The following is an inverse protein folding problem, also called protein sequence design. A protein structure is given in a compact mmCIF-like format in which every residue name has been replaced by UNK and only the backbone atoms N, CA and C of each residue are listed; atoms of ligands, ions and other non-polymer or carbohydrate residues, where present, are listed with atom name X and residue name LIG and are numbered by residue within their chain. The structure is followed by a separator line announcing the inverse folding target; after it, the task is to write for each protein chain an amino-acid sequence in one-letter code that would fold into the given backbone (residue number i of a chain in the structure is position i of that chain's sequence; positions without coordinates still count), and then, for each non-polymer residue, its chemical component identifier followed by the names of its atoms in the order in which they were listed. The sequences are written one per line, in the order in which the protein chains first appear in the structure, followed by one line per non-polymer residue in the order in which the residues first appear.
data_IF_817495410604
#
_entry.id   IF_817495410604
#
_cell.length_a   1.000
_cell.length_b   1.000
_cell.length_c   1.000
_cell.angle_alpha   90.00
_cell.angle_beta   90.00
_cell.angle_gamma   90.00
#
_symmetry.space_group_name_H-M   'P 1'
#
loop_
_entity.id
_entity.type
_entity.pdbx_description
1 polymer ?
#
# COMPACT_ATOMS: atom_id res chain seq x y z
N UNK A 1 -2.28 -48.23 -14.74
CA UNK A 1 -2.51 -49.44 -15.11
C UNK A 1 -2.80 -49.90 -15.88
N UNK A 2 -2.45 -50.90 -15.78
CA UNK A 2 -2.27 -52.00 -17.38
C UNK A 2 -3.71 -51.58 -17.84
N UNK A 3 -3.60 -51.06 -18.85
CA UNK A 3 -5.01 -51.14 -20.04
C UNK A 3 -5.59 -52.64 -20.34
N UNK A 4 -6.92 -53.10 -20.21
CA UNK A 4 -7.65 -53.67 -20.12
C UNK A 4 -9.05 -53.54 -21.26
N UNK A 5 -8.84 -54.12 -23.05
CA UNK A 5 -10.29 -54.07 -24.10
C UNK A 5 -10.71 -55.18 -23.65
N UNK A 6 -11.89 -55.04 -24.36
CA UNK A 6 -12.84 -56.40 -24.64
C UNK A 6 -12.61 -56.60 -26.35
N UNK A 7 -12.96 -57.93 -26.13
CA UNK A 7 -13.02 -58.54 -27.46
C UNK A 7 -13.65 -57.69 -28.02
N UNK A 8 -14.84 -56.88 -28.03
CA UNK A 8 -15.63 -56.21 -28.83
C UNK A 8 -14.74 -55.24 -29.20
N UNK A 9 -14.06 -53.79 -28.26
CA UNK A 9 -13.33 -52.80 -28.97
C UNK A 9 -12.25 -53.31 -29.99
N UNK A 10 -11.60 -54.51 -29.78
CA UNK A 10 -10.38 -55.01 -30.53
C UNK A 10 -10.57 -55.37 -31.95
N UNK A 11 -11.91 -56.50 -31.68
CA UNK A 11 -12.47 -56.50 -33.21
C UNK A 11 -12.92 -55.62 -34.06
N UNK A 12 -13.91 -54.73 -33.37
CA UNK A 12 -13.94 -53.26 -33.80
C UNK A 12 -13.05 -52.51 -34.50
N UNK A 13 -11.97 -51.85 -34.05
CA UNK A 13 -10.66 -51.66 -34.69
C UNK A 13 -10.19 -52.17 -35.84
N UNK A 14 -10.19 -53.48 -35.81
CA UNK A 14 -9.93 -54.20 -37.08
C UNK A 14 -11.00 -54.24 -37.80
N UNK A 15 -12.24 -53.77 -37.63
CA UNK A 15 -12.73 -54.08 -38.42
C UNK A 15 -13.48 -52.59 -39.50
N UNK A 16 -13.06 -51.82 -38.59
CA UNK A 16 -13.16 -50.49 -38.96
C UNK A 16 -11.61 -50.55 -39.76
N UNK A 17 -10.74 -50.74 -39.45
CA UNK A 17 -9.32 -50.53 -40.87
C UNK A 17 -10.29 -51.40 -41.90
N UNK A 18 -10.53 -52.58 -41.97
CA UNK A 18 -10.99 -53.46 -43.07
C UNK A 18 -12.44 -53.01 -43.94
N UNK A 19 -12.92 -51.96 -43.46
CA UNK A 19 -13.84 -51.16 -43.74
C UNK A 19 -13.71 -50.01 -44.18
N UNK A 20 -12.79 -49.19 -43.47
CA UNK A 20 -12.03 -47.71 -44.03
C UNK A 20 -12.16 -47.87 -45.13
N UNK A 21 -11.69 -48.13 -46.42
CA UNK A 21 -11.37 -47.95 -48.04
C UNK A 21 -12.61 -48.54 -48.56
N UNK A 22 -13.63 -48.87 -48.14
CA UNK A 22 -15.05 -49.49 -48.50
C UNK A 22 -14.63 -50.64 -49.66
N UNK A 23 -13.58 -51.43 -49.56
CA UNK A 23 -12.91 -52.44 -50.11
C UNK A 23 -12.38 -53.41 -49.40
N UNK A 24 -13.34 -54.65 -49.17
CA UNK A 24 -12.93 -56.15 -48.52
C UNK A 24 -12.07 -56.54 -48.80
N UNK A 25 -10.63 -56.81 -48.79
CA UNK A 25 -9.85 -57.78 -48.62
C UNK A 25 -9.78 -58.75 -48.83
N UNK A 26 -9.84 -60.39 -48.95
CA UNK A 26 -10.17 -61.63 -48.62
C UNK A 26 -9.55 -61.91 -47.42
N UNK A 27 -7.85 -61.39 -47.40
CA UNK A 27 -6.59 -61.83 -46.67
C UNK A 27 -6.84 -60.78 -45.36
N UNK A 28 -7.35 -59.83 -45.23
CA UNK A 28 -7.65 -59.20 -44.39
C UNK A 28 -9.00 -59.32 -43.54
N UNK A 29 -9.71 -60.06 -44.24
CA UNK A 29 -11.01 -60.54 -43.61
C UNK A 29 -10.69 -61.83 -42.45
N UNK A 30 -10.24 -62.40 -43.76
CA UNK A 30 -9.52 -63.97 -43.31
C UNK A 30 -8.97 -63.67 -41.57
N UNK A 31 -8.22 -62.82 -42.00
CA UNK A 31 -7.34 -62.41 -40.62
C UNK A 31 -8.53 -61.80 -39.30
N UNK A 32 -9.49 -61.19 -39.37
CA UNK A 32 -10.38 -60.81 -38.83
C UNK A 32 -10.92 -62.17 -38.49
N UNK A 33 -10.99 -63.48 -39.03
CA UNK A 33 -12.30 -64.79 -38.43
C UNK A 33 -11.74 -65.08 -37.73
N UNK A 34 -9.74 -65.47 -38.24
CA UNK A 34 -8.78 -66.24 -37.37
C UNK A 34 -9.03 -65.42 -35.97
N UNK A 35 -8.65 -64.08 -35.88
CA UNK A 35 -8.35 -63.02 -34.70
C UNK A 35 -9.62 -63.34 -33.96
N UNK A 36 -11.07 -63.06 -34.72
CA UNK A 36 -12.10 -63.49 -33.48
C UNK A 36 -12.13 -65.18 -32.96
N UNK A 37 -12.05 -66.08 -33.51
CA UNK A 37 -11.83 -67.61 -33.23
C UNK A 37 -10.86 -67.63 -31.93
N UNK A 38 -9.78 -67.20 -32.37
CA UNK A 38 -8.58 -67.20 -31.20
C UNK A 38 -9.01 -66.26 -29.72
N UNK A 39 -9.31 -65.21 -30.37
CA UNK A 39 -9.85 -64.40 -29.09
C UNK A 39 -11.44 -64.68 -28.40
N UNK A 40 -12.15 -65.02 -29.16
CA UNK A 40 -13.48 -66.02 -28.10
C UNK A 40 -12.78 -66.77 -27.55
N UNK A 41 -11.98 -67.52 -27.46
CA UNK A 41 -11.17 -68.85 -26.83
C UNK A 41 -11.19 -68.26 -25.19
N UNK A 42 -10.71 -66.79 -25.11
CA UNK A 42 -10.10 -65.82 -23.73
C UNK A 42 -11.03 -65.88 -23.47
N UNK A 43 -11.21 -66.06 -22.12
CA UNK A 43 -12.12 -65.65 -20.88
C UNK A 43 -11.84 -64.30 -20.39
N UNK A 44 -12.44 -62.81 -20.65
CA UNK A 44 -12.08 -61.95 -19.66
C UNK A 44 -12.14 -60.73 -20.75
N UNK A 45 -10.91 -59.37 -19.76
CA UNK A 45 -10.49 -58.41 -20.36
C UNK A 45 -9.14 -59.00 -21.16
N UNK A 46 -8.88 -58.43 -22.38
CA UNK A 46 -7.06 -58.61 -22.95
C UNK A 46 -6.21 -57.18 -22.69
N UNK A 47 -5.04 -57.84 -22.22
CA UNK A 47 -3.85 -56.95 -21.78
C UNK A 47 -3.54 -56.53 -23.08
N UNK A 48 -2.36 -55.24 -23.37
CA UNK A 48 -1.70 -54.99 -24.37
C UNK A 48 -0.81 -56.26 -24.87
N UNK A 49 -0.18 -56.90 -23.75
CA UNK A 49 0.63 -58.32 -23.88
C UNK A 49 0.19 -59.42 -25.00
N UNK A 50 -1.14 -59.26 -24.28
CA UNK A 50 -1.53 -60.96 -24.64
C UNK A 50 -2.71 -60.27 -26.31
N UNK A 51 -3.03 -59.65 -26.39
CA UNK A 51 -3.88 -58.78 -27.71
C UNK A 51 -2.16 -58.57 -28.78
N UNK A 52 -1.11 -58.55 -28.14
CA UNK A 52 0.19 -58.65 -29.53
C UNK A 52 0.24 -60.07 -29.51
N UNK A 53 0.56 -60.97 -28.65
CA UNK A 53 0.59 -62.26 -28.58
C UNK A 53 -0.02 -63.18 -29.49
N UNK A 54 -1.43 -62.33 -29.56
CA UNK A 54 -2.50 -63.03 -30.73
C UNK A 54 -2.58 -62.90 -32.03
N UNK A 55 -2.01 -61.08 -32.00
CA UNK A 55 -2.47 -60.54 -33.37
C UNK A 55 -1.12 -61.62 -33.95
N UNK A 56 0.16 -61.47 -33.35
CA UNK A 56 1.40 -62.30 -33.78
C UNK A 56 1.21 -63.72 -34.50
N UNK A 57 -0.03 -64.33 -33.17
CA UNK A 57 -0.08 -65.97 -33.89
C UNK A 57 -0.86 -65.94 -35.01
N UNK A 58 -2.13 -64.99 -35.05
CA UNK A 58 -2.58 -64.97 -35.83
C UNK A 58 -2.20 -64.48 -37.16
N UNK A 59 -1.16 -63.67 -37.15
CA UNK A 59 -0.15 -63.15 -38.35
C UNK A 59 0.66 -64.76 -39.27
N UNK A 60 1.13 -65.23 -38.41
CA UNK A 60 1.79 -66.73 -38.09
C UNK A 60 0.53 -67.32 -39.24
N UNK A 61 -0.80 -67.64 -38.80
CA UNK A 61 -1.43 -68.61 -39.87
C UNK A 61 -2.36 -67.91 -41.21
N UNK A 62 -2.37 -66.43 -41.10
CA UNK A 62 -2.51 -65.42 -42.30
C UNK A 62 -1.68 -64.91 -43.11
N UNK A 63 -0.33 -65.85 -43.71
CA UNK A 63 0.40 -65.89 -44.12
C UNK A 63 0.22 -64.29 -45.60
N UNK A 64 -0.85 -64.85 -45.81
CA UNK A 64 -1.35 -63.69 -47.24
C UNK A 64 -1.83 -62.24 -47.16
N UNK A 65 -1.86 -61.94 -45.85
CA UNK A 65 -1.80 -60.79 -45.35
C UNK A 65 -0.53 -59.51 -45.52
N UNK A 66 -0.82 -58.87 -45.77
CA UNK A 66 1.17 -58.40 -46.25
C UNK A 66 1.46 -57.29 -44.91
N UNK A 67 2.83 -56.82 -45.07
CA UNK A 67 3.27 -56.57 -42.99
C UNK A 67 2.80 -55.32 -43.51
N UNK A 68 2.62 -54.69 -44.23
CA UNK A 68 2.38 -53.48 -44.00
C UNK A 68 0.73 -53.29 -43.43
N UNK A 69 -0.14 -54.13 -44.15
CA UNK A 69 -1.59 -54.05 -43.22
C UNK A 69 -1.60 -54.55 -42.07
N UNK A 70 -1.02 -55.77 -41.54
CA UNK A 70 -0.81 -56.36 -40.40
C UNK A 70 0.17 -55.19 -39.20
N UNK A 71 1.07 -54.15 -39.93
CA UNK A 71 1.31 -53.09 -38.68
C UNK A 71 0.58 -52.48 -38.78
N UNK A 72 -0.16 -51.99 -40.07
CA UNK A 72 -1.11 -50.85 -39.51
C UNK A 72 -2.27 -51.20 -38.72
N UNK A 73 -2.95 -52.67 -38.56
CA UNK A 73 -3.77 -53.16 -37.83
C UNK A 73 -3.29 -53.11 -36.20
N UNK A 74 -1.92 -53.66 -36.15
CA UNK A 74 -1.32 -53.78 -35.26
C UNK A 74 -1.20 -52.66 -34.39
N UNK A 75 -0.71 -51.14 -35.06
CA UNK A 75 -0.39 -49.96 -34.78
C UNK A 75 -1.65 -49.68 -33.91
N UNK A 76 -2.81 -49.18 -34.37
CA UNK A 76 -4.41 -49.22 -34.28
C UNK A 76 -4.54 -49.63 -33.14
N UNK A 77 -4.81 -50.94 -32.94
CA UNK A 77 -4.92 -51.61 -31.64
C UNK A 77 -4.12 -51.35 -30.90
N UNK A 78 -2.39 -50.78 -30.89
CA UNK A 78 -2.37 -50.58 -29.81
C UNK A 78 -2.40 -49.09 -29.55
N UNK A 79 -2.73 -48.31 -30.18
CA UNK A 79 -2.66 -46.99 -30.32
C UNK A 79 -3.90 -46.71 -29.30
N UNK A 80 -4.52 -47.51 -29.44
CA UNK A 80 -6.20 -47.73 -28.29
C UNK A 80 -5.64 -48.20 -26.74
N UNK A 81 -4.90 -48.47 -26.66
CA UNK A 81 -4.17 -48.97 -25.14
C UNK A 81 -3.25 -47.94 -24.55
N UNK A 82 -2.87 -47.21 -26.00
CA UNK A 82 -2.21 -45.57 -25.22
C UNK A 82 -3.34 -44.10 -25.48
N UNK A 83 -4.63 -44.60 -25.52
CA UNK A 83 -5.56 -43.56 -25.75
C UNK A 83 -6.43 -43.66 -24.86
N UNK A 84 -6.85 -44.23 -24.23
CA UNK A 84 -7.84 -43.91 -22.78
C UNK A 84 -7.00 -43.27 -21.65
N UNK A 85 -5.61 -43.81 -21.68
CA UNK A 85 -4.43 -43.17 -20.76
C UNK A 85 -4.66 -41.54 -21.01
N UNK A 86 -4.43 -41.01 -22.28
CA UNK A 86 -4.08 -40.16 -22.90
C UNK A 86 -5.56 -38.97 -22.61
N UNK A 87 -6.88 -39.84 -22.68
CA UNK A 87 -7.96 -38.89 -22.90
C UNK A 87 -8.29 -38.74 -21.02
N UNK A 88 -7.68 -39.60 -20.17
CA UNK A 88 -7.90 -39.46 -18.41
C UNK A 88 -6.62 -38.35 -18.42
N UNK A 89 -5.34 -38.12 -18.21
CA UNK A 89 -4.70 -37.27 -18.70
C UNK A 89 -5.21 -36.20 -18.78
N UNK A 90 -5.78 -35.76 -20.07
CA UNK A 90 -6.86 -34.55 -20.57
C UNK A 90 -7.91 -34.34 -19.70
N UNK A 91 -9.04 -35.13 -19.63
CA UNK A 91 -9.64 -34.59 -18.24
C UNK A 91 -9.41 -34.19 -17.17
N UNK A 92 -8.16 -34.86 -16.67
CA UNK A 92 -7.55 -34.38 -14.85
C UNK A 92 -7.05 -33.22 -15.33
N UNK A 93 -6.42 -32.68 -16.56
CA UNK A 93 -5.64 -31.38 -16.64
C UNK A 93 -6.96 -30.59 -17.02
N UNK A 94 -8.29 -30.69 -17.96
CA UNK A 94 -9.23 -29.73 -17.98
C UNK A 94 -10.01 -29.69 -16.60
N UNK A 95 -10.18 -30.62 -15.68
CA UNK A 95 -10.45 -30.31 -13.99
C UNK A 95 -9.67 -29.32 -13.22
N UNK A 96 -8.32 -29.79 -13.68
CA UNK A 96 -7.35 -28.65 -13.11
C UNK A 96 -7.70 -27.33 -13.31
N UNK A 97 -7.40 -26.99 -14.70
CA UNK A 97 -7.68 -26.11 -15.90
C UNK A 97 -8.68 -24.95 -15.16
N UNK A 98 -10.30 -25.85 -15.03
CA UNK A 98 -11.79 -25.51 -14.45
C UNK A 98 -11.57 -25.35 -12.90
N UNK A 99 -10.73 -25.20 -12.32
CA UNK A 99 -10.67 -25.32 -10.53
C UNK A 99 -9.53 -23.87 -10.47
N UNK A 100 -8.37 -23.98 -11.15
CA UNK A 100 -7.89 -22.47 -11.85
C UNK A 100 -8.26 -21.45 -12.30
N UNK A 101 -9.80 -21.70 -13.04
CA UNK A 101 -10.12 -20.32 -13.35
C UNK A 101 -10.97 -19.84 -12.59
N UNK A 102 -11.86 -20.80 -11.43
CA UNK A 102 -13.07 -20.54 -10.44
C UNK A 102 -11.93 -19.48 -9.42
N UNK A 103 -10.72 -20.12 -9.13
CA UNK A 103 -10.38 -19.48 -8.14
C UNK A 103 -9.75 -18.06 -8.86
N UNK A 104 -9.07 -18.31 -9.75
CA UNK A 104 -8.95 -16.87 -10.45
C UNK A 104 -9.65 -16.01 -10.10
N UNK A 105 -11.12 -16.14 -10.34
CA UNK A 105 -12.28 -15.34 -10.36
C UNK A 105 -12.51 -14.95 -9.58
N UNK A 106 -12.60 -15.85 -8.30
CA UNK A 106 -12.55 -15.81 -6.82
C UNK A 106 -12.26 -14.58 -6.51
N UNK A 107 -10.60 -15.03 -6.84
CA UNK A 107 -9.61 -14.08 -6.08
C UNK A 107 -9.84 -12.94 -6.93
N UNK A 108 -10.00 -12.57 -8.29
CA UNK A 108 -10.51 -11.03 -8.98
C UNK A 108 -11.93 -10.54 -8.21
N UNK A 109 -12.46 -11.41 -7.76
CA UNK A 109 -14.04 -10.49 -7.07
C UNK A 109 -13.63 -10.21 -6.06
N UNK A 110 -12.90 -11.13 -4.88
CA UNK A 110 -12.47 -10.63 -4.41
C UNK A 110 -11.68 -9.28 -3.88
N UNK A 111 -10.96 -9.29 -5.01
CA UNK A 111 -10.00 -8.33 -4.75
C UNK A 111 -10.66 -6.81 -5.40
N UNK A 112 -11.80 -6.88 -6.28
CA UNK A 112 -13.04 -5.90 -6.59
C UNK A 112 -13.38 -5.19 -4.95
N UNK A 113 -14.00 -6.31 -4.89
CA UNK A 113 -14.52 -6.09 -3.89
C UNK A 113 -13.96 -5.46 -2.41
N UNK A 114 -12.67 -5.58 -1.94
CA UNK A 114 -11.54 -5.09 -1.49
C UNK A 114 -11.26 -3.59 -1.78
N UNK A 115 -11.11 -3.74 -2.69
CA UNK A 115 -10.89 -1.73 -3.76
C UNK A 115 -12.04 -1.30 -3.32
N UNK A 116 -13.55 -1.75 -3.72
CA UNK A 116 -14.05 -0.69 -3.43
C UNK A 116 -14.51 -0.24 -1.97
N UNK A 117 -14.18 -1.46 -1.08
CA UNK A 117 -14.21 -1.15 0.66
C UNK A 117 -13.20 0.30 1.00
N UNK A 118 -11.99 0.04 0.40
CA UNK A 118 -10.62 0.91 0.18
C UNK A 118 -11.08 2.26 0.06
N UNK A 119 -11.95 2.26 -1.53
CA UNK A 119 -11.82 3.18 -1.66
C UNK A 119 -13.05 4.02 -1.13
N UNK A 120 -14.42 3.24 -0.55
CA UNK A 120 -15.10 4.22 0.13
C UNK A 120 -14.60 4.41 1.43
N UNK A 121 -13.89 3.57 1.86
CA UNK A 121 -13.17 4.43 3.41
C UNK A 121 -12.73 5.27 2.82
N UNK A 122 -11.93 5.52 2.02
CA UNK A 122 -11.12 6.94 1.79
C UNK A 122 -11.69 8.30 1.41
N UNK A 123 -12.85 8.13 0.61
CA UNK A 123 -13.98 8.95 0.40
C UNK A 123 -14.46 9.27 1.75
N UNK A 124 -14.85 8.60 2.10
CA UNK A 124 -15.77 8.84 3.68
C UNK A 124 -14.76 9.88 4.65
N UNK A 125 -13.32 9.09 5.01
CA UNK A 125 -12.37 9.91 5.35
C UNK A 125 -12.22 11.25 5.04
N UNK A 126 -11.99 11.47 3.51
CA UNK A 126 -11.99 12.77 2.90
C UNK A 126 -12.88 13.70 3.38
N UNK A 127 -14.22 13.00 2.90
CA UNK A 127 -15.61 13.89 3.04
C UNK A 127 -15.71 14.24 5.37
N UNK A 128 -15.02 13.51 5.80
CA UNK A 128 -15.31 13.87 7.08
C UNK A 128 -14.15 15.14 7.13
N UNK A 129 -12.69 15.28 6.92
CA UNK A 129 -12.12 15.69 6.90
C UNK A 129 -12.23 17.37 6.30
N UNK A 130 -12.60 17.11 5.24
CA UNK A 130 -13.29 18.75 4.65
C UNK A 130 -14.22 19.45 5.30
N UNK A 131 -15.20 18.20 5.73
CA UNK A 131 -16.53 18.70 6.65
C UNK A 131 -15.97 19.56 7.97
N UNK A 132 -14.67 18.95 8.65
CA UNK A 132 -13.85 19.32 9.75
C UNK A 132 -13.29 20.52 9.44
N UNK A 133 -12.54 20.55 8.08
CA UNK A 133 -11.81 22.16 7.72
C UNK A 133 -12.99 23.57 7.88
N UNK A 134 -14.45 22.78 7.24
CA UNK A 134 -14.49 23.86 6.89
C UNK A 134 -15.60 24.38 8.15
N UNK A 135 -15.66 23.81 9.24
CA UNK A 135 -16.46 23.95 10.89
C UNK A 135 -14.97 24.78 11.09
N UNK A 136 -13.97 24.44 11.10
CA UNK A 136 -13.30 25.21 11.81
C UNK A 136 -12.43 26.92 11.41
N UNK A 137 -12.86 26.59 9.79
CA UNK A 137 -13.04 27.78 9.24
C UNK A 137 -14.02 28.87 9.60
N UNK A 138 -15.52 28.44 9.99
CA UNK A 138 -16.58 28.85 10.02
C UNK A 138 -16.71 29.96 11.62
N UNK A 139 -15.91 28.70 12.10
CA UNK A 139 -15.57 28.93 13.81
C UNK A 139 -14.41 30.31 13.71
N UNK A 140 -13.47 30.26 12.98
CA UNK A 140 -12.64 31.22 13.13
C UNK A 140 -13.02 32.15 12.40
N UNK A 141 -13.88 32.52 11.20
CA UNK A 141 -14.40 33.63 10.74
C UNK A 141 -15.40 34.51 11.90
N UNK A 142 -15.85 33.52 12.70
CA UNK A 142 -16.64 34.06 13.31
C UNK A 142 -15.96 34.80 14.70
N UNK A 143 -14.94 34.26 15.03
CA UNK A 143 -14.18 34.90 16.34
C UNK A 143 -13.22 35.77 15.67
N UNK A 144 -13.02 36.13 14.34
CA UNK A 144 -12.58 37.42 13.66
C UNK A 144 -13.72 38.58 13.59
N UNK A 145 -14.79 38.12 13.14
CA UNK A 145 -16.09 38.88 13.49
C UNK A 145 -16.10 39.59 14.84
N UNK A 146 -16.54 38.50 15.58
CA UNK A 146 -16.65 39.22 16.99
C UNK A 146 -15.46 39.98 17.88
N UNK A 147 -13.93 39.48 17.43
CA UNK A 147 -12.96 40.65 17.34
C UNK A 147 -13.22 41.83 16.81
N UNK A 148 -13.46 41.89 15.77
CA UNK A 148 -13.80 43.45 15.25
C UNK A 148 -14.82 44.18 15.88
N UNK A 149 -16.14 43.57 15.84
CA UNK A 149 -17.24 44.39 16.44
C UNK A 149 -16.72 44.72 17.73
N UNK A 150 -15.61 43.93 18.59
CA UNK A 150 -15.19 44.67 19.98
C UNK A 150 -14.36 45.50 19.86
N UNK A 151 -13.19 45.48 19.04
CA UNK A 151 -11.92 46.61 18.60
C UNK A 151 -13.25 48.05 18.00
N UNK A 152 -14.31 48.14 17.40
CA UNK A 152 -15.32 48.97 17.12
C UNK A 152 -16.45 49.57 18.28
N UNK A 153 -16.44 48.60 18.99
CA UNK A 153 -17.11 49.19 20.31
C UNK A 153 -16.13 49.61 21.53
N UNK A 154 -15.14 49.16 21.69
CA UNK A 154 -14.33 50.09 22.73
C UNK A 154 -13.62 51.31 21.74
N UNK A 155 -13.51 51.31 20.44
CA UNK A 155 -13.05 52.88 19.77
C UNK A 155 -14.15 53.68 19.86
N UNK A 156 -15.12 53.53 19.96
CA UNK A 156 -16.46 54.35 20.03
C UNK A 156 -16.80 54.36 21.09
N UNK A 157 -16.52 53.43 22.36
CA UNK A 157 -16.88 53.92 23.61
C UNK A 157 -15.28 54.87 24.37
N UNK A 158 -14.30 55.00 24.05
CA UNK A 158 -13.08 55.96 23.79
C UNK A 158 -13.76 57.39 23.33
N UNK A 159 -13.79 57.08 21.88
CA UNK A 159 -14.56 58.41 21.65
C UNK A 159 -15.48 58.88 22.50
N UNK A 160 -16.42 58.90 22.98
CA UNK A 160 -17.23 59.16 23.84
C UNK A 160 -17.01 59.53 25.26
N UNK A 161 -16.06 58.78 25.87
CA UNK A 161 -15.44 59.03 27.02
C UNK A 161 -14.67 60.71 26.48
N UNK A 162 -13.94 60.27 25.31
CA UNK A 162 -12.33 61.62 25.28
C UNK A 162 -13.52 63.02 25.23
N UNK A 163 -14.30 62.88 24.49
CA UNK A 163 -15.85 63.96 23.75
C UNK A 163 -15.84 64.50 25.12
N UNK A 164 -16.77 63.55 26.03
CA UNK A 164 -17.00 64.09 26.96
C UNK A 164 -16.33 64.63 28.22
N UNK A 165 -14.95 64.55 28.63
CA UNK A 165 -13.74 64.76 28.78
C UNK A 165 -13.36 66.26 28.27
N UNK A 166 -13.14 66.47 27.10
CA UNK A 166 -13.25 67.62 26.43
C UNK A 166 -14.52 68.67 26.89
N UNK A 167 -15.74 68.31 26.50
CA UNK A 167 -16.89 68.93 27.09
C UNK A 167 -17.18 69.64 28.68
N UNK A 168 -16.91 68.87 29.33
CA UNK A 168 -16.52 69.16 30.74
C UNK A 168 -15.07 70.17 30.78
N UNK A 169 -14.20 69.89 30.04
CA UNK A 169 -13.23 70.95 30.34
C UNK A 169 -13.17 72.31 29.56
N UNK A 170 -14.21 72.56 28.55
CA UNK A 170 -14.82 73.71 27.43
C UNK A 170 -15.51 74.05 28.77
N UNK A 171 -16.83 73.66 29.43
CA UNK A 171 -17.30 73.94 30.52
C UNK A 171 -17.05 74.88 31.37
N UNK A 172 -16.01 73.76 32.15
CA UNK A 172 -14.90 74.26 33.49
C UNK A 172 -14.36 75.73 32.78
N UNK A 173 -13.31 75.84 31.90
CA UNK A 173 -12.50 77.17 31.41
C UNK A 173 -13.69 78.19 31.24
N UNK A 174 -14.52 78.30 30.55
CA UNK A 174 -15.93 78.65 30.48
C UNK A 174 -16.81 79.30 31.75
N UNK A 175 -16.54 78.90 32.74
CA UNK A 175 -16.84 78.66 34.16
C UNK A 175 -15.42 79.50 34.74
N UNK A 176 -14.31 79.41 34.61
CA UNK A 176 -13.41 80.07 34.94
C UNK A 176 -12.88 81.76 34.88
N UNK A 177 -13.22 81.64 33.32
CA UNK A 177 -13.60 82.89 33.15
C UNK A 177 -14.52 83.70 33.25
N UNK A 178 -15.14 83.23 33.28
CA UNK A 178 -16.30 84.18 33.68
C UNK A 178 -16.25 84.72 35.34
N UNK A 179 -15.64 84.08 35.84
CA UNK A 179 -15.69 84.11 37.59
C UNK A 179 -14.07 85.22 37.55
N UNK A 180 -13.22 84.46 36.20
CA UNK A 180 -12.24 85.74 36.37
C UNK A 180 -12.67 87.36 36.02
N UNK A 181 -14.02 87.30 34.77
CA UNK A 181 -14.69 88.83 34.83
C UNK A 181 -15.43 89.22 35.59
N UNK A 182 -16.32 88.21 36.69
CA UNK A 182 -16.69 88.82 37.68
C UNK A 182 -15.86 89.52 38.96
N UNK A 183 -14.86 89.15 39.09
CA UNK A 183 -13.49 89.60 39.90
C UNK A 183 -13.16 90.72 39.51
N UNK A 184 -13.00 90.91 38.35
CA UNK A 184 -12.43 92.34 37.53
C UNK A 184 -13.33 92.98 37.57
N UNK A 185 -14.61 92.68 37.57
CA UNK A 185 -15.35 93.96 37.67
C UNK A 185 -16.15 94.10 39.63
N UNK A 186 -15.96 93.42 40.10
CA UNK A 186 -15.46 93.69 41.62
C UNK A 186 -14.90 94.59 41.67
N UNK A 187 -13.27 94.25 41.17
CA UNK A 187 -12.03 94.87 41.48
C UNK A 187 -12.42 96.40 40.84
N UNK A 188 -12.71 96.39 39.50
CA UNK A 188 -12.97 97.43 38.70
C UNK A 188 -14.27 98.62 39.87
N UNK A 189 -15.06 97.72 40.18
CA UNK A 189 -16.25 98.45 40.97
C UNK A 189 -15.57 99.13 42.50
N UNK A 190 -14.67 98.18 43.00
CA UNK A 190 -13.91 98.57 44.34
C UNK A 190 -12.75 99.63 44.03
N UNK A 191 -12.45 99.64 43.13
CA UNK A 191 -11.28 100.65 42.79
C UNK A 191 -12.21 102.05 42.51
N UNK A 192 -13.71 102.02 41.35
CA UNK A 192 -14.29 103.11 41.41
C UNK A 192 -14.91 103.36 42.93
N UNK A 193 -15.43 102.87 43.83
CA UNK A 193 -15.99 103.13 44.99
C UNK A 193 -14.35 103.73 46.19
N UNK A 194 -13.46 103.52 45.82
CA UNK A 194 -12.22 104.53 46.39
C UNK A 194 -11.99 105.55 45.88
N UNK A 195 -12.09 105.63 44.48
CA UNK A 195 -11.69 106.86 43.64
C UNK A 195 -13.18 107.55 43.98
N UNK A 196 -14.17 107.41 44.08
CA UNK A 196 -15.30 108.08 44.48
C UNK A 196 -15.42 108.71 45.77
N UNK A 197 -14.53 107.73 46.96
CA UNK A 197 -14.46 108.15 48.22
C UNK A 197 -12.83 108.89 48.31
N UNK A 198 -11.96 109.05 47.62
CA UNK A 198 -10.93 110.17 47.64
C UNK A 198 -11.36 111.07 46.69
N UNK A 199 -12.32 111.08 45.79
CA UNK A 199 -12.64 112.08 44.77
C UNK A 199 -13.61 113.21 45.83
N UNK A 200 -13.97 112.84 46.95
CA UNK A 200 -14.70 113.47 47.54
C UNK A 200 -14.03 114.20 48.66
N UNK A 201 -12.86 114.27 48.69
CA UNK A 201 -11.89 114.60 49.26
C UNK A 201 -11.66 115.73 48.58
N UNK A 202 -11.07 115.78 47.08
CA UNK A 202 -10.64 116.17 46.58
C UNK A 202 -11.15 116.88 45.10
N UNK A 203 -12.63 117.70 45.30
CA UNK A 203 -12.87 119.05 44.63
C UNK A 203 -12.89 119.85 45.61
N UNK A 204 -11.81 120.37 45.73
CA UNK A 204 -10.96 121.72 45.47
C UNK A 204 -9.44 121.56 45.18
N UNK A 205 -9.41 121.52 43.88
CA UNK A 205 -8.11 122.22 43.12
C UNK A 205 -8.58 121.91 41.50
N UNK A 206 -8.00 122.26 40.96
CA UNK A 206 -7.33 122.36 39.61
C UNK A 206 -7.66 120.98 38.77
N UNK A 207 -8.30 121.71 37.93
CA UNK A 207 -8.16 121.74 36.26
C UNK A 207 -6.89 121.22 35.88
N UNK A 208 -7.10 119.95 34.67
CA UNK A 208 -6.82 120.10 33.23
C UNK A 208 -5.61 119.33 33.45
N UNK A 209 -5.52 118.02 32.35
CA UNK A 209 -4.30 117.59 31.06
C UNK A 209 -3.82 116.31 31.71
N UNK A 210 -4.30 115.20 31.21
CA UNK A 210 -3.49 114.12 30.47
C UNK A 210 -4.87 113.28 30.24
N UNK A 211 -5.66 112.93 29.23
CA UNK A 211 -6.45 112.31 28.60
C UNK A 211 -6.10 111.26 27.76
N UNK A 212 -4.95 110.93 27.70
CA UNK A 212 -4.56 110.39 25.94
C UNK A 212 -2.90 109.68 26.22
N UNK A 213 -3.04 108.67 27.50
CA UNK A 213 -2.07 107.71 27.04
C UNK A 213 -3.01 106.47 27.88
N UNK A 214 -3.00 105.28 27.29
CA UNK A 214 -2.97 104.26 27.76
C UNK A 214 -4.51 103.58 27.21
N UNK A 215 -5.41 103.68 26.10
CA UNK A 215 -6.50 103.35 25.14
C UNK A 215 -6.14 102.12 24.10
N UNK A 216 -4.88 102.39 23.44
CA UNK A 216 -4.43 101.51 22.53
C UNK A 216 -3.35 100.36 22.56
N UNK A 217 -2.75 99.94 23.61
CA UNK A 217 -2.24 98.69 23.87
C UNK A 217 -2.78 97.35 24.50
N UNK A 218 -3.69 97.31 24.58
CA UNK A 218 -4.22 96.57 24.80
C UNK A 218 -4.90 95.68 24.05
N UNK A 219 -5.19 95.90 23.10
CA UNK A 219 -6.03 95.24 22.00
C UNK A 219 -4.95 94.75 21.15
N UNK A 220 -4.12 95.25 20.58
CA UNK A 220 -3.49 94.42 19.53
C UNK A 220 -1.93 93.52 20.19
N UNK A 221 -1.78 93.57 21.59
CA UNK A 221 -0.98 92.50 22.13
C UNK A 221 -1.71 91.22 22.67
N UNK A 222 -3.21 91.36 23.34
CA UNK A 222 -4.08 89.87 23.21
C UNK A 222 -4.10 89.43 21.85
N UNK A 223 -4.40 90.32 20.83
CA UNK A 223 -4.85 89.43 19.48
C UNK A 223 -3.86 88.56 19.02
N UNK A 224 -2.33 89.10 18.99
CA UNK A 224 -0.97 88.60 18.47
C UNK A 224 -0.41 87.35 19.73
N UNK A 225 -0.95 87.53 21.07
CA UNK A 225 -0.68 86.11 21.82
C UNK A 225 -1.61 85.38 21.44
N UNK A 226 -2.56 85.21 21.71
CA UNK A 226 -3.73 84.34 20.92
C UNK A 226 -3.27 83.66 20.01
N UNK A 227 -3.23 84.11 19.25
CA UNK A 227 -2.86 84.00 17.53
C UNK A 227 -1.02 82.96 17.20
N UNK A 228 -0.11 83.43 18.49
CA UNK A 228 0.77 82.90 18.63
C UNK A 228 1.11 81.50 19.47
N UNK A 229 0.06 81.51 20.69
CA UNK A 229 -0.27 80.52 21.15
C UNK A 229 -1.16 79.50 20.92
N UNK A 230 -2.28 79.40 20.41
CA UNK A 230 -2.71 78.57 19.21
C UNK A 230 -1.85 78.03 17.96
N UNK A 231 -1.39 78.34 17.66
CA UNK A 231 -0.19 78.49 16.41
C UNK A 231 0.75 76.94 17.06
N UNK A 232 1.14 77.68 18.08
CA UNK A 232 2.32 76.65 18.66
C UNK A 232 1.58 75.26 19.58
N UNK A 233 0.97 75.56 20.07
CA UNK A 233 -0.08 74.12 20.27
C UNK A 233 -0.60 73.47 19.21
N UNK A 234 -0.76 73.66 18.25
CA UNK A 234 -1.12 72.63 17.12
C UNK A 234 -0.29 71.85 16.95
N UNK A 235 0.88 73.21 16.81
CA UNK A 235 2.03 72.40 16.28
C UNK A 235 2.64 71.09 16.98
N UNK A 236 2.90 71.61 18.16
CA UNK A 236 3.05 70.32 19.06
C UNK A 236 2.23 69.50 19.74
N UNK A 237 0.72 69.43 19.20
CA UNK A 237 0.24 67.97 19.16
C UNK A 237 0.19 67.63 17.83
N UNK A 238 0.35 67.67 17.13
CA UNK A 238 0.72 67.32 15.63
C UNK A 238 2.12 66.77 15.71
N UNK A 239 2.86 66.96 16.47
CA UNK A 239 4.54 66.44 16.79
C UNK A 239 4.39 65.67 17.28
N UNK A 240 3.69 65.96 18.80
CA UNK A 240 3.18 64.52 19.42
C UNK A 240 2.50 63.25 19.00
N UNK A 241 1.48 63.50 18.04
CA UNK A 241 0.84 62.56 17.26
C UNK A 241 1.44 61.40 16.63
N UNK A 242 2.57 62.70 15.75
CA UNK A 242 3.19 61.74 15.05
C UNK A 242 4.07 60.51 15.54
N UNK A 243 5.16 61.20 16.89
CA UNK A 243 5.86 60.50 17.31
C UNK A 243 5.39 58.89 17.96
N UNK A 244 3.99 59.26 18.52
CA UNK A 244 2.97 58.35 19.11
C UNK A 244 2.16 56.82 17.60
N UNK A 245 2.15 58.03 16.67
CA UNK A 245 1.59 57.03 15.38
C UNK A 245 2.89 56.21 14.96
N UNK A 246 4.23 56.85 14.97
CA UNK A 246 5.46 56.04 14.32
C UNK A 246 5.93 54.89 15.42
N UNK A 247 5.98 55.30 16.64
CA UNK A 247 5.69 54.23 17.58
C UNK A 247 4.96 53.22 17.69
N UNK A 248 3.85 53.39 17.32
CA UNK A 248 2.76 52.51 17.47
C UNK A 248 2.93 51.25 16.25
N UNK A 249 3.23 52.56 14.77
CA UNK A 249 3.45 51.49 14.34
C UNK A 249 5.13 50.67 14.18
N UNK A 250 6.12 51.05 14.48
CA UNK A 250 7.11 50.28 14.76
C UNK A 250 6.81 48.72 15.77
N UNK A 251 5.90 49.65 17.14
CA UNK A 251 5.98 48.17 17.66
C UNK A 251 4.92 47.30 17.39
N UNK A 252 4.34 47.39 16.10
CA UNK A 252 2.96 46.60 15.27
C UNK A 252 3.63 45.78 14.42
N UNK A 253 4.70 46.50 13.51
CA UNK A 253 5.80 46.12 12.82
C UNK A 253 7.00 45.18 13.57
N UNK A 254 7.04 45.15 14.60
CA UNK A 254 7.97 44.43 15.31
C UNK A 254 7.53 43.15 15.56
N UNK A 255 6.10 43.10 16.20
CA UNK A 255 5.33 41.94 16.92
C UNK A 255 4.70 41.16 15.40
N UNK A 256 4.64 41.88 14.29
CA UNK A 256 4.10 40.92 13.37
C UNK A 256 5.79 40.49 12.69
N UNK A 257 6.64 40.68 13.18
CA UNK A 257 8.07 40.47 12.43
C UNK A 257 8.34 38.93 13.70
N UNK A 258 7.82 39.42 14.87
CA UNK A 258 8.16 37.98 16.03
C UNK A 258 7.50 37.39 15.53
N UNK A 259 5.44 37.53 15.59
CA UNK A 259 4.69 36.25 15.03
C UNK A 259 4.83 35.67 13.83
N UNK A 260 5.84 36.47 12.84
CA UNK A 260 6.06 35.57 11.62
C UNK A 260 7.18 34.91 11.69
N UNK A 261 8.33 35.05 12.20
CA UNK A 261 9.40 34.46 12.74
C UNK A 261 9.20 33.10 13.44
N UNK A 262 8.62 33.47 14.62
CA UNK A 262 7.58 32.38 15.62
C UNK A 262 7.14 31.24 14.22
N UNK A 263 6.01 31.57 13.72
CA UNK A 263 5.44 30.91 13.02
C UNK A 263 6.43 30.24 12.11
N UNK A 264 7.49 30.94 11.22
CA UNK A 264 7.99 30.12 10.76
C UNK A 264 9.06 29.26 11.44
N UNK A 265 9.49 29.35 12.28
CA UNK A 265 10.11 28.37 13.02
C UNK A 265 9.06 26.94 13.56
N UNK A 266 7.99 27.42 13.82
CA UNK A 266 7.20 26.22 13.90
C UNK A 266 6.86 25.24 12.89
N UNK A 267 6.86 25.93 11.68
CA UNK A 267 6.56 25.13 10.45
C UNK A 267 8.00 24.45 10.37
N UNK A 268 8.93 25.00 10.09
CA UNK A 268 10.38 24.21 10.39
C UNK A 268 10.58 22.70 10.96
N UNK A 269 9.95 23.49 12.24
CA UNK A 269 9.97 22.39 13.64
C UNK A 269 9.02 21.10 12.83
N UNK A 270 8.03 21.53 12.35
CA UNK A 270 6.74 20.14 12.36
C UNK A 270 7.41 19.45 10.71
N UNK A 271 8.05 20.59 10.13
CA UNK A 271 8.19 20.22 8.95
C UNK A 271 9.87 18.31 9.15
N UNK A 272 10.39 19.24 10.43
CA UNK A 272 11.63 18.47 11.04
C UNK A 272 10.91 17.05 11.17
N UNK A 273 9.75 17.48 12.49
CA UNK A 273 9.63 16.30 13.07
C UNK A 273 9.16 15.03 12.07
N UNK A 274 7.91 15.59 11.00
CA UNK A 274 7.47 14.93 9.91
C UNK A 274 8.61 14.28 9.25
N UNK A 275 9.89 14.93 8.81
CA UNK A 275 10.82 13.88 8.49
C UNK A 275 11.01 12.99 9.03
N UNK A 276 11.59 13.27 10.43
CA UNK A 276 12.14 12.19 11.27
C UNK A 276 11.45 11.07 11.48
N UNK A 277 10.03 11.51 11.66
CA UNK A 277 8.90 10.09 11.36
C UNK A 277 9.20 9.56 10.70
N UNK A 278 9.31 10.11 9.04
CA UNK A 278 9.16 9.12 7.71
C UNK A 278 10.80 8.61 7.57
N UNK A 279 11.87 8.84 8.35
CA UNK A 279 12.99 8.55 8.37
C UNK A 279 12.79 7.05 9.21
N UNK A 280 12.66 7.04 10.33
CA UNK A 280 12.13 6.19 11.24
C UNK A 280 11.65 4.83 10.75
N UNK A 281 10.35 5.32 9.87
CA UNK A 281 9.00 4.32 9.10
C UNK A 281 10.08 3.86 8.29
N UNK A 282 10.50 4.51 7.90
CA UNK A 282 11.33 4.02 6.37
C UNK A 282 12.38 2.86 6.20
N UNK A 283 13.18 3.15 7.84
CA UNK A 283 13.97 1.90 8.42
C UNK A 283 13.57 0.84 9.08
N UNK A 284 12.48 1.29 10.05
CA UNK A 284 11.48 -0.17 9.94
C UNK A 284 10.85 -1.25 8.89
N UNK A 285 10.74 -0.14 8.24
CA UNK A 285 10.09 -0.94 6.65
C UNK A 285 11.55 -1.91 6.00
N UNK A 286 12.46 -0.99 5.96
CA UNK A 286 14.01 -1.84 5.38
C UNK A 286 14.59 -2.76 6.50
N UNK A 287 14.17 -2.80 7.44
CA UNK A 287 14.67 -3.94 8.68
C UNK A 287 13.80 -5.29 8.57
N UNK A 288 12.25 -5.12 8.27
CA UNK A 288 11.49 -6.11 8.25
C UNK A 288 11.52 -6.57 6.36
N UNK A 289 11.78 -6.07 5.39
CA UNK A 289 12.09 -6.37 4.40
C UNK A 289 13.51 -7.39 4.51
N UNK A 290 14.47 -7.15 5.02
CA UNK A 290 16.09 -7.67 5.57
C UNK A 290 15.40 -9.20 6.18
N UNK A 291 14.68 -9.01 7.14
CA UNK A 291 14.33 -10.07 7.96
C UNK A 291 13.28 -11.10 7.12
N UNK A 292 12.22 -10.75 6.03
CA UNK A 292 11.87 -11.35 5.30
C UNK A 292 12.86 -11.95 4.54
N UNK A 293 13.85 -11.39 3.85
CA UNK A 293 15.00 -11.48 2.83
C UNK A 293 16.22 -12.95 3.86
N UNK A 294 15.86 -12.54 4.54
CA UNK A 294 16.91 -13.63 6.12
C UNK A 294 16.05 -15.15 5.65
N UNK A 295 14.84 -14.96 6.05
CA UNK A 295 13.54 -16.02 6.41
C UNK A 295 13.69 -16.79 5.16
N UNK A 296 13.45 -16.06 3.51
CA UNK A 296 13.40 -16.81 2.78
C UNK A 296 14.42 -17.25 1.84
N UNK A 297 15.84 -16.89 2.72
CA UNK A 297 16.98 -16.80 2.11
C UNK A 297 17.67 -18.70 2.83
N UNK A 298 17.38 -18.67 4.63
CA UNK A 298 16.91 -20.10 4.99
C UNK A 298 16.29 -20.70 4.83
N UNK A 299 14.73 -20.72 4.47
CA UNK A 299 13.95 -21.65 3.70
C UNK A 299 14.28 -22.32 2.40
N UNK A 300 14.90 -21.59 1.51
CA UNK A 300 15.96 -21.92 0.41
C UNK A 300 17.18 -22.78 0.55
N UNK A 301 17.82 -22.64 1.82
CA UNK A 301 18.96 -23.31 2.17
C UNK A 301 18.18 -24.39 2.61
N UNK A 302 17.31 -24.63 3.71
CA UNK A 302 16.64 -25.65 4.10
C UNK A 302 15.80 -26.82 2.66
N UNK A 303 15.03 -26.41 2.01
CA UNK A 303 14.54 -26.76 0.70
C UNK A 303 15.87 -27.50 -0.36
N UNK A 304 16.80 -26.62 -0.16
CA UNK A 304 18.05 -27.62 -0.91
C UNK A 304 18.40 -28.64 -0.52
N UNK A 305 18.63 -28.49 0.74
CA UNK A 305 19.56 -29.40 2.02
C UNK A 305 18.41 -30.63 1.73
N UNK A 306 17.43 -30.18 1.71
CA UNK A 306 15.86 -31.67 1.75
C UNK A 306 16.06 -32.11 -0.07
N UNK A 307 16.57 -31.86 -0.86
CA UNK A 307 16.49 -31.90 -2.33
C UNK A 307 18.28 -32.61 -2.11
N UNK A 308 19.04 -32.43 -1.44
CA UNK A 308 20.21 -32.96 -1.59
C UNK A 308 20.28 -34.19 -0.89
N UNK A 309 19.60 -34.11 0.66
CA UNK A 309 19.29 -35.54 1.10
C UNK A 309 18.52 -36.41 0.30
N UNK A 310 17.65 -36.27 -0.09
CA UNK A 310 16.81 -37.21 -1.36
C UNK A 310 17.22 -37.47 -2.68
N UNK A 311 18.26 -36.70 -3.24
CA UNK A 311 19.07 -37.34 -4.17
C UNK A 311 19.97 -38.51 -3.31
N UNK A 312 20.95 -37.86 -2.20
CA UNK A 312 21.86 -39.18 -2.08
C UNK A 312 20.93 -39.69 -1.16
N UNK A 313 19.77 -39.90 -1.09
CA UNK A 313 19.05 -41.53 -0.61
C UNK A 313 18.61 -42.13 -1.76
N UNK A 314 18.33 -41.75 -3.13
CA UNK A 314 18.11 -42.20 -4.44
C UNK A 314 19.42 -43.24 -5.28
N UNK A 315 20.28 -42.30 -4.74
CA UNK A 315 21.86 -42.43 -5.13
C UNK A 315 21.95 -44.02 -4.33
N UNK A 316 22.24 -43.97 -2.88
CA UNK A 316 22.03 -45.07 -1.92
C UNK A 316 21.26 -46.34 -2.15
N UNK A 317 20.06 -45.98 -2.79
CA UNK A 317 19.00 -47.09 -2.70
C UNK A 317 19.49 -47.91 -4.39
N UNK A 318 19.88 -47.01 -4.97
CA UNK A 318 20.19 -47.47 -6.78
C UNK A 318 21.71 -48.22 -6.29
N UNK A 319 22.53 -48.01 -5.60
CA UNK A 319 23.87 -48.84 -5.22
C UNK A 319 23.95 -49.68 -4.34
N UNK A 320 22.36 -49.79 -3.76
CA UNK A 320 22.50 -51.11 -3.18
C UNK A 320 21.19 -51.68 -3.79
N UNK A 321 20.38 -51.43 -4.42
CA UNK A 321 19.62 -52.38 -5.44
C UNK A 321 20.68 -53.30 -6.66
N UNK A 322 21.91 -52.43 -6.98
CA UNK A 322 22.93 -52.76 -7.62
C UNK A 322 23.75 -54.09 -6.78
N UNK A 323 24.14 -53.53 -5.72
CA UNK A 323 24.78 -55.20 -4.99
C UNK A 323 24.03 -55.79 -4.61
N UNK A 324 22.39 -55.90 -4.65
CA UNK A 324 22.06 -57.25 -4.75
C UNK A 324 21.73 -57.58 -5.81
N UNK A 325 21.48 -57.34 -7.06
CA UNK A 325 21.81 -58.18 -8.31
C UNK A 325 23.15 -58.49 -8.36
N UNK A 326 24.42 -58.28 -7.92
CA UNK A 326 25.36 -58.73 -8.25
C UNK A 326 25.53 -59.46 -7.01
N UNK A 327 24.94 -59.48 -6.15
CA UNK A 327 25.19 -60.69 -5.05
C UNK A 327 24.34 -62.02 -5.26
N UNK A 328 22.87 -61.62 -5.87
CA UNK A 328 22.21 -62.52 -6.38
C UNK A 328 22.80 -63.24 -7.89
N UNK A 329 23.95 -62.48 -8.40
CA UNK A 329 24.17 -63.14 -9.70
C UNK A 329 25.03 -64.17 -9.13
N UNK A 330 26.27 -63.45 -8.10
CA UNK A 330 27.43 -64.28 -8.01
C UNK A 330 26.83 -65.68 -7.36
N UNK A 331 25.39 -65.33 -6.15
CA UNK A 331 25.13 -66.65 -5.70
C UNK A 331 24.69 -68.23 -6.50
N UNK A 332 24.05 -67.89 -7.97
CA UNK A 332 23.76 -68.24 -8.67
C UNK A 332 24.97 -68.83 -9.66
N UNK A 333 26.07 -68.23 -9.42
CA UNK A 333 27.06 -68.62 -10.49
C UNK A 333 27.36 -70.01 -9.20
N UNK A 334 27.57 -69.58 -8.47
CA UNK A 334 28.15 -70.38 -7.02
C UNK A 334 27.36 -71.84 -6.56
N UNK A 335 26.14 -71.36 -7.23
CA UNK A 335 24.99 -73.08 -7.06
C UNK A 335 25.81 -73.16 -8.22
N UNK A 336 25.50 -72.48 -9.60
CA UNK A 336 25.82 -73.51 -10.39
C UNK A 336 27.16 -74.33 -10.44
N UNK A 337 28.49 -73.77 -10.30
CA UNK A 337 29.77 -74.19 -10.17
C UNK A 337 29.62 -75.37 -9.26
N UNK A 338 28.55 -75.31 -8.19
CA UNK A 338 28.72 -76.35 -7.01
C UNK A 338 27.67 -77.52 -7.68
N UNK A 339 26.94 -77.36 -8.42
CA UNK A 339 26.10 -78.08 -9.35
C UNK A 339 27.15 -78.96 -10.24
N UNK A 340 27.72 -78.52 -11.16
CA UNK A 340 28.90 -78.80 -11.94
C UNK A 340 29.44 -79.84 -11.25
N UNK A 341 30.33 -79.39 -10.46
CA UNK A 341 31.32 -79.67 -9.55
C UNK A 341 30.62 -81.03 -8.52
N UNK A 342 29.84 -80.99 -8.28
CA UNK A 342 28.62 -82.01 -8.09
C UNK A 342 28.36 -83.69 -9.10
N UNK A 343 28.18 -82.66 -10.49
CA UNK A 343 27.88 -83.25 -11.20
C UNK A 343 29.17 -84.23 -12.10
N UNK A 344 30.80 -83.74 -11.89
CA UNK A 344 31.70 -84.46 -11.99
C UNK A 344 32.21 -85.08 -11.27
N UNK A 345 31.71 -85.29 -10.15
CA UNK A 345 31.76 -85.78 -8.60
C UNK A 345 31.16 -87.50 -8.98
N UNK A 346 29.84 -87.03 -9.77
CA UNK A 346 29.14 -88.41 -9.76
C UNK A 346 29.42 -89.08 -10.91
N UNK A 347 30.19 -88.43 -11.89
CA UNK A 347 30.51 -88.96 -12.85
C UNK A 347 32.01 -89.72 -12.50
N UNK A 348 32.79 -89.17 -12.06
CA UNK A 348 33.99 -89.95 -11.54
C UNK A 348 33.65 -91.46 -10.43
N UNK A 349 32.51 -91.04 -9.78
CA UNK A 349 32.02 -92.01 -8.81
C UNK A 349 31.53 -93.10 -9.76
N UNK A 350 31.17 -93.33 -10.62
CA UNK A 350 30.81 -93.92 -11.58
C UNK A 350 31.80 -94.44 -12.75
N UNK A 351 33.03 -94.28 -12.83
CA UNK A 351 34.42 -94.43 -13.45
C UNK A 351 35.15 -95.33 -12.93
N UNK A 352 34.94 -95.49 -11.15
CA UNK A 352 35.24 -96.49 -10.95
C UNK A 352 35.36 -98.04 -10.94
N UNK A 353 35.84 -98.33 -11.73
CA UNK A 353 35.65 -99.72 -12.28
C UNK A 353 36.20 -100.92 -11.40
N UNK A 354 35.20 -101.73 -10.85
CA UNK A 354 35.35 -102.87 -10.05
C UNK A 354 36.40 -103.72 -10.01
N UNK A 355 37.11 -104.34 -9.27
CA UNK A 355 38.70 -104.94 -9.10
C UNK A 355 37.82 -106.42 -8.54
N UNK A 356 38.27 -107.34 -9.86
CA UNK A 356 37.48 -108.57 -10.12
C UNK A 356 38.13 -109.56 -9.01
N UNK A 357 37.68 -109.71 -7.71
CA UNK A 357 37.33 -110.61 -6.67
C UNK A 357 38.08 -112.38 -7.14
N UNK A 358 39.29 -112.57 -6.52
CA UNK A 358 39.17 -113.91 -6.77
C UNK A 358 38.56 -115.27 -6.31
N UNK A 359 38.39 -116.18 -6.56
CA UNK A 359 37.80 -117.11 -6.20
C UNK A 359 38.14 -117.40 -5.10
N UNK A 360 36.93 -117.93 -4.28
CA UNK A 360 37.56 -118.39 -3.05
C UNK A 360 37.86 -120.35 -3.54
N UNK A 361 38.52 -120.73 -3.02
CA UNK A 361 38.54 -122.62 -3.00
C UNK A 361 39.92 -122.76 -1.91
N UNK A 362 39.38 -123.95 -1.17
CA UNK A 362 40.18 -124.18 0.34
C UNK A 362 41.65 -124.85 0.17
#
# INVERSE_FOLDING_TARGET
MTELLKLTEILTEVQNFITADGQIVPAQRNFYQNLRVKMNNHNGLFNEAEVGSLLLETRLEVLELTDEDYTAIYNIIMDRFGLTKRLEEEDQLRQELAIKVRLRKEAEQKAKAEAITKEKAIAEAKAKAEAELKAQIEVEERLMAEAQQRILAEENAQKEAEEKIRLEEEARLQAEEIAKLKEATRLQAEANAKLVHEESIRLEEEARIKAEIEASMKVEQEAKIKAEEEARIKAEEEAELKIIQDKIKFEEDEKLRIATEAHLQMVEESIRISNQERLVEQAKIDAQVDDARRIAEEERQLEQAKIDTEIEKVRMMSEREAAQKLAEKNSKLAEEEAALAAKEAEDAANSKDIPDLPPLDD
#
